data_IF_647173135066
#
_entry.id   IF_647173135066
#
_cell.length_a   1.000
_cell.length_b   1.000
_cell.length_c   1.000
_cell.angle_alpha   90.00
_cell.angle_beta   90.00
_cell.angle_gamma   90.00
#
_symmetry.space_group_name_H-M   'P 1'
#
loop_
_entity.id
_entity.type
_entity.pdbx_description
1 polymer ?
#
# COMPACT_ATOMS: atom_id res chain seq x y z
N UNK A 1 -28.86 15.55 22.82
CA UNK A 1 -27.79 15.22 23.92
C UNK A 1 -27.89 13.79 23.72
N UNK A 2 -29.30 12.85 23.56
CA UNK A 2 -29.45 11.50 22.96
C UNK A 2 -28.92 10.87 21.80
N UNK A 3 -29.54 11.21 20.98
CA UNK A 3 -29.20 10.85 19.35
C UNK A 3 -27.39 10.87 18.82
N UNK A 4 -26.93 11.90 19.74
CA UNK A 4 -25.40 11.87 19.20
C UNK A 4 -24.90 10.86 19.75
N UNK A 5 -25.03 10.36 21.02
CA UNK A 5 -24.67 9.38 22.01
C UNK A 5 -24.56 7.81 21.27
N UNK A 6 -25.96 7.68 20.58
CA UNK A 6 -26.12 6.79 19.76
C UNK A 6 -25.64 6.93 18.35
N UNK A 7 -25.62 7.71 17.75
CA UNK A 7 -24.84 7.68 16.23
C UNK A 7 -23.79 7.46 16.52
N UNK A 8 -22.53 7.63 17.68
CA UNK A 8 -21.65 7.28 18.03
C UNK A 8 -21.58 5.90 17.83
N UNK A 9 -22.51 5.29 18.76
CA UNK A 9 -22.37 3.96 19.00
C UNK A 9 -22.48 2.80 17.78
N UNK A 10 -24.07 3.50 17.10
CA UNK A 10 -23.91 2.60 15.66
C UNK A 10 -22.85 2.60 14.67
N UNK A 11 -21.92 4.37 15.03
CA UNK A 11 -20.77 3.93 14.24
C UNK A 11 -19.71 3.10 14.71
N UNK A 12 -19.65 3.18 15.65
CA UNK A 12 -18.76 2.12 16.35
C UNK A 12 -19.04 0.84 16.04
N UNK A 13 -20.19 0.40 16.13
CA UNK A 13 -20.41 -1.28 15.62
C UNK A 13 -20.29 -1.55 14.29
N UNK A 14 -20.63 -0.49 13.77
CA UNK A 14 -20.20 -0.61 11.73
C UNK A 14 -18.64 -0.66 11.55
N UNK A 15 -18.00 0.32 12.19
CA UNK A 15 -16.38 0.62 12.32
C UNK A 15 -15.98 -0.81 12.73
N UNK A 16 -17.22 -1.90 13.55
CA UNK A 16 -16.33 -3.53 14.30
C UNK A 16 -16.47 -4.06 13.36
N UNK A 17 -17.64 -4.26 12.60
CA UNK A 17 -17.76 -5.21 11.51
C UNK A 17 -17.42 -4.93 10.35
N UNK A 18 -17.06 -3.99 9.92
CA UNK A 18 -16.11 -3.47 8.86
C UNK A 18 -14.47 -3.83 8.91
N UNK A 19 -14.10 -4.14 10.18
CA UNK A 19 -12.99 -4.88 9.99
C UNK A 19 -13.09 -6.15 10.02
N UNK A 20 -14.42 -7.12 10.47
CA UNK A 20 -14.14 -8.69 10.33
C UNK A 20 -14.26 -9.03 8.65
N UNK A 21 -14.86 -7.70 7.70
CA UNK A 21 -14.96 -7.90 6.35
C UNK A 21 -13.49 -8.32 5.94
N UNK A 22 -13.02 -9.76 5.22
CA UNK A 22 -11.86 -10.27 4.40
C UNK A 22 -11.73 -8.92 3.42
N UNK A 23 -12.66 -8.21 2.87
CA UNK A 23 -12.10 -7.46 1.40
C UNK A 23 -11.65 -6.14 1.94
N UNK A 24 -11.82 -5.61 3.33
CA UNK A 24 -11.73 -4.03 3.32
C UNK A 24 -10.01 -4.14 3.45
N UNK A 25 -8.98 -3.53 3.02
CA UNK A 25 -7.79 -3.84 2.73
C UNK A 25 -7.11 -2.02 3.54
N UNK A 26 -6.07 -2.27 3.32
CA UNK A 26 -5.02 -1.23 2.84
C UNK A 26 -5.47 0.30 4.44
N UNK A 27 -5.63 1.25 3.09
CA UNK A 27 -5.81 2.64 3.77
C UNK A 27 -7.80 2.39 4.80
N UNK A 28 -8.36 1.92 4.20
CA UNK A 28 -9.51 1.85 4.67
C UNK A 28 -9.76 0.90 5.76
N UNK A 29 -8.85 0.11 5.89
CA UNK A 29 -8.83 -0.94 7.34
C UNK A 29 -8.04 0.55 8.32
N UNK A 30 -7.57 0.42 7.98
CA UNK A 30 -6.37 1.16 8.97
C UNK A 30 -7.49 2.81 9.15
N UNK A 31 -8.42 3.67 8.64
CA UNK A 31 -8.85 4.23 9.07
C UNK A 31 -10.07 3.93 10.01
N UNK A 32 -11.00 2.27 9.27
CA UNK A 32 -11.75 1.75 10.66
C UNK A 32 -10.81 1.62 12.09
N UNK A 33 -9.54 1.23 11.85
CA UNK A 33 -9.12 0.69 13.15
C UNK A 33 -9.12 1.69 14.05
N UNK A 34 -8.58 3.26 13.30
CA UNK A 34 -8.29 4.37 14.12
C UNK A 34 -9.77 5.08 14.59
N UNK A 35 -10.67 4.84 13.76
CA UNK A 35 -12.22 5.07 14.47
C UNK A 35 -12.40 4.30 15.33
N UNK A 36 -12.15 3.21 15.49
CA UNK A 36 -12.31 2.28 16.77
C UNK A 36 -12.08 2.63 17.70
N UNK A 37 -10.53 3.00 17.65
CA UNK A 37 -9.68 3.76 18.95
C UNK A 37 -10.05 4.75 19.24
N UNK A 38 -10.90 5.86 18.19
CA UNK A 38 -11.43 7.18 18.73
C UNK A 38 -13.03 6.99 19.49
N UNK A 39 -13.78 6.39 18.97
CA UNK A 39 -14.75 5.85 19.55
C UNK A 39 -15.16 4.92 20.64
N UNK A 40 -14.55 4.04 20.85
CA UNK A 40 -14.11 2.80 21.40
C UNK A 40 -13.93 3.04 23.15
N UNK A 41 -13.94 4.51 23.77
CA UNK A 41 -13.23 4.96 24.47
C UNK A 41 -14.49 4.64 26.06
N UNK A 42 -13.95 4.43 27.10
CA UNK A 42 -14.95 3.79 27.95
C UNK A 42 -16.48 5.39 27.98
N UNK A 43 -17.62 4.91 28.72
CA UNK A 43 -17.94 3.59 28.74
C UNK A 43 -18.25 3.04 27.73
N UNK A 44 -18.27 3.31 26.72
CA UNK A 44 -18.34 2.62 25.52
C UNK A 44 -18.04 0.93 25.22
N UNK A 45 -16.83 0.84 25.32
CA UNK A 45 -15.41 -0.21 25.35
C UNK A 45 -14.76 0.20 26.38
N UNK A 46 -14.25 -0.87 26.71
CA UNK A 46 -13.16 -1.46 28.52
C UNK A 46 -11.93 -1.38 28.00
N UNK A 47 -11.53 -2.77 26.90
CA UNK A 47 -11.18 -3.27 26.22
C UNK A 47 -10.22 -2.80 24.91
N UNK A 48 -8.94 -2.58 24.98
CA UNK A 48 -8.11 -1.95 24.03
C UNK A 48 -7.89 -2.68 23.15
N UNK A 49 -8.12 -2.69 21.34
CA UNK A 49 -7.88 -4.01 20.99
C UNK A 49 -6.48 -3.79 20.67
N UNK A 50 -6.01 -4.99 20.47
CA UNK A 50 -4.34 -5.71 19.90
C UNK A 50 -3.89 -4.87 18.49
N UNK A 51 -4.99 -4.19 17.52
CA UNK A 51 -4.21 -3.30 16.72
C UNK A 51 -3.80 -1.96 17.22
N UNK A 52 -4.05 -1.45 18.57
CA UNK A 52 -3.75 -0.54 18.99
C UNK A 52 -2.48 0.38 18.55
N UNK A 53 -1.46 -0.15 19.38
CA UNK A 53 0.05 -0.08 19.33
C UNK A 53 0.37 -0.03 17.32
N UNK A 54 0.19 -0.61 16.42
CA UNK A 54 0.20 -0.53 15.41
C UNK A 54 -0.04 0.69 14.63
N UNK A 55 -1.36 0.55 15.13
CA UNK A 55 -2.13 1.86 14.30
C UNK A 55 -1.39 3.53 15.21
N UNK A 56 -1.30 3.38 16.22
CA UNK A 56 -0.69 4.81 17.15
C UNK A 56 1.06 4.63 16.62
N UNK A 57 1.79 3.89 16.23
CA UNK A 57 2.85 3.68 15.73
C UNK A 57 3.23 5.12 15.30
N UNK A 58 4.29 5.93 16.21
CA UNK A 58 4.58 7.26 15.67
C UNK A 58 6.02 6.63 14.48
N UNK A 59 5.25 7.27 13.29
CA UNK A 59 6.50 7.41 12.14
C UNK A 59 7.46 8.41 12.68
N UNK A 60 9.06 8.43 12.26
CA UNK A 60 9.88 9.38 12.66
C UNK A 60 9.99 10.75 11.76
N UNK A 61 9.36 11.35 11.82
CA UNK A 61 8.82 12.84 11.44
C UNK A 61 10.15 13.81 11.25
N UNK A 62 10.71 14.53 10.23
CA UNK A 62 11.26 15.25 10.15
C UNK A 62 11.27 17.12 9.08
N UNK A 63 11.42 17.41 9.86
CA UNK A 63 10.67 19.16 9.57
C UNK A 63 11.99 20.07 8.34
N UNK A 64 11.68 19.86 7.11
CA UNK A 64 12.65 20.56 6.13
C UNK A 64 12.03 21.89 6.30
N UNK A 65 13.04 23.00 6.15
CA UNK A 65 12.35 24.81 6.19
C UNK A 65 12.49 25.34 4.80
N UNK A 66 12.08 25.55 4.04
CA UNK A 66 11.83 25.56 2.62
C UNK A 66 11.16 27.26 2.24
N UNK A 67 11.85 27.88 1.18
CA UNK A 67 11.33 28.97 1.17
C UNK A 67 9.89 29.16 -0.32
N UNK A 68 8.90 29.53 0.62
CA UNK A 68 7.38 28.62 -0.57
C UNK A 68 7.36 30.52 -1.30
N UNK A 69 7.07 29.96 -2.25
CA UNK A 69 6.64 30.84 -3.65
C UNK A 69 5.13 31.40 -3.57
N UNK A 70 4.40 30.65 -3.18
CA UNK A 70 2.70 30.70 -2.85
C UNK A 70 2.42 30.02 -1.82
N UNK A 71 1.05 30.58 -0.76
CA UNK A 71 0.06 30.54 -0.08
C UNK A 71 -0.88 30.60 -0.21
N UNK A 72 -1.11 29.55 -1.62
CA UNK A 72 -2.74 30.14 -1.95
C UNK A 72 -2.99 28.64 -2.17
N UNK A 73 -4.11 28.46 -1.29
CA UNK A 73 -5.52 26.89 -0.65
C UNK A 73 -5.72 26.43 -2.23
N UNK A 74 -5.11 25.42 -2.55
CA UNK A 74 -6.02 25.02 -3.87
C UNK A 74 -4.91 25.04 -5.22
N UNK A 75 -3.70 25.74 -4.83
CA UNK A 75 -2.62 25.48 -5.66
C UNK A 75 -1.44 24.39 -5.39
N UNK A 76 -0.90 23.71 -6.28
CA UNK A 76 0.60 22.98 -5.89
C UNK A 76 1.56 24.06 -5.04
N UNK A 77 1.92 23.77 -4.13
CA UNK A 77 3.11 24.56 -3.53
C UNK A 77 4.41 24.21 -4.21
N UNK A 78 5.08 25.81 -4.49
CA UNK A 78 5.65 26.25 -4.90
C UNK A 78 7.11 26.78 -4.65
N UNK A 79 8.54 26.34 -4.20
CA UNK A 79 9.68 26.83 -3.71
C UNK A 79 10.55 27.22 -4.13
N UNK A 80 11.66 28.14 -3.55
CA UNK A 80 12.65 28.30 -4.23
C UNK A 80 13.93 26.93 -3.96
N UNK A 81 14.37 26.36 -4.89
CA UNK A 81 15.65 25.41 -4.76
C UNK A 81 16.76 26.55 -4.56
N UNK A 82 17.93 25.60 -4.01
CA UNK A 82 19.87 26.02 -3.91
C UNK A 82 19.80 26.79 -4.63
N UNK A 83 19.87 26.60 -5.95
CA UNK A 83 19.96 27.55 -7.12
C UNK A 83 19.30 28.75 -7.67
N UNK A 84 18.60 28.53 -6.78
CA UNK A 84 17.40 29.58 -7.23
C UNK A 84 16.45 29.45 -8.04
N UNK A 85 16.59 28.46 -8.55
CA UNK A 85 15.04 27.80 -9.67
C UNK A 85 13.67 27.53 -8.70
N UNK A 86 12.57 27.54 -9.39
CA UNK A 86 11.47 27.14 -9.10
C UNK A 86 11.58 25.70 -9.24
N UNK A 87 10.69 25.32 -7.55
CA UNK A 87 10.80 23.66 -7.22
C UNK A 87 9.74 23.37 -6.50
N UNK A 88 9.53 21.74 -6.92
CA UNK A 88 8.23 21.47 -5.58
C UNK A 88 9.11 21.09 -4.57
N UNK A 89 8.23 20.48 -3.47
CA UNK A 89 8.47 19.96 -2.24
C UNK A 89 9.74 18.90 -2.21
N UNK A 90 9.22 18.17 -2.98
CA UNK A 90 10.09 16.72 -3.11
C UNK A 90 11.27 17.18 -3.53
N UNK A 91 11.90 18.06 -4.07
CA UNK A 91 13.59 18.59 -4.74
C UNK A 91 13.74 19.20 -3.48
N UNK A 92 13.02 20.07 -2.70
CA UNK A 92 13.52 20.91 -1.52
C UNK A 92 14.03 19.31 -0.18
N UNK A 93 12.86 18.64 -0.46
CA UNK A 93 13.27 17.33 0.44
C UNK A 93 14.45 16.48 -0.03
N UNK A 94 14.90 16.38 -1.25
CA UNK A 94 16.29 15.55 -1.58
C UNK A 94 17.08 16.58 -1.45
N UNK A 95 16.96 17.97 -1.92
CA UNK A 95 17.89 18.89 -1.54
C UNK A 95 19.04 18.49 -0.07
N UNK A 96 17.65 18.92 1.09
CA UNK A 96 17.92 18.43 2.35
C UNK A 96 19.20 17.25 2.59
N UNK A 97 18.27 16.00 2.03
CA UNK A 97 18.67 14.76 2.33
C UNK A 97 20.21 14.65 1.93
N UNK A 98 20.53 15.44 0.52
CA UNK A 98 21.72 15.45 -0.11
C UNK A 98 22.54 16.75 0.55
N UNK A 99 22.48 18.03 1.52
CA UNK A 99 23.30 18.64 2.01
C UNK A 99 23.23 17.59 3.64
N UNK A 100 22.56 18.55 4.40
CA UNK A 100 22.24 18.62 5.79
C UNK A 100 21.84 17.27 6.59
N UNK A 101 20.73 16.73 5.57
CA UNK A 101 20.45 15.67 5.94
C UNK A 101 21.35 13.84 6.01
N UNK A 102 22.33 14.32 5.40
CA UNK A 102 24.09 13.46 5.50
C UNK A 102 24.38 12.85 4.00
N UNK A 103 24.32 13.45 2.85
CA UNK A 103 24.96 13.41 2.10
C UNK A 103 24.32 12.11 1.10
N UNK A 104 23.10 12.34 1.06
CA UNK A 104 22.22 11.04 0.29
C UNK A 104 21.85 11.05 -1.19
N UNK A 105 22.18 10.13 -2.19
CA UNK A 105 21.67 10.44 -3.21
C UNK A 105 20.41 9.83 -3.44
N UNK A 106 19.24 10.62 -4.08
CA UNK A 106 18.18 10.06 -3.99
C UNK A 106 17.50 10.86 -4.98
N UNK A 107 16.28 9.68 -5.00
CA UNK A 107 15.52 9.74 -6.85
C UNK A 107 14.19 10.33 -6.12
N UNK A 108 12.65 11.24 -6.84
CA UNK A 108 11.40 11.72 -6.33
C UNK A 108 10.94 10.41 -7.69
N UNK A 109 10.11 9.28 -7.09
CA UNK A 109 9.77 8.34 -7.98
C UNK A 109 8.41 7.78 -7.54
N UNK A 110 7.58 8.49 -6.53
CA UNK A 110 6.73 7.92 -5.76
C UNK A 110 6.79 6.31 -5.56
N UNK A 111 5.65 5.56 -6.06
CA UNK A 111 5.58 4.24 -6.09
C UNK A 111 6.33 3.36 -7.49
N UNK A 112 6.55 4.44 -8.51
CA UNK A 112 7.42 3.90 -9.19
C UNK A 112 8.40 2.90 -9.60
N UNK A 113 9.39 2.97 -8.90
CA UNK A 113 10.54 2.59 -8.38
C UNK A 113 10.54 1.16 -7.23
N UNK A 114 9.19 1.16 -6.94
CA UNK A 114 8.97 -0.47 -5.98
C UNK A 114 8.63 -1.08 -7.28
N UNK A 115 7.54 -0.58 -8.24
CA UNK A 115 6.93 -0.83 -9.54
C UNK A 115 8.47 -1.77 -10.34
N UNK A 116 9.22 -0.71 -11.08
CA UNK A 116 10.44 -0.89 -11.94
C UNK A 116 11.48 -2.30 -11.16
N UNK A 117 11.85 -2.65 -9.77
CA UNK A 117 12.03 -3.23 -9.18
C UNK A 117 11.45 -4.50 -9.26
N UNK A 118 10.21 -4.49 -8.79
CA UNK A 118 9.51 -5.78 -9.04
C UNK A 118 9.65 -6.37 -10.61
N UNK A 119 9.05 -5.77 -11.33
CA UNK A 119 9.16 -5.58 -13.15
C UNK A 119 10.11 -6.33 -13.42
N UNK A 120 11.44 -6.12 -12.96
CA UNK A 120 12.61 -6.38 -12.95
C UNK A 120 12.66 -7.67 -12.47
N UNK A 121 12.51 -7.74 -11.02
CA UNK A 121 12.73 -9.42 -10.17
C UNK A 121 12.09 -10.21 -10.66
N UNK A 122 10.86 -9.75 -10.91
CA UNK A 122 9.51 -10.59 -11.45
C UNK A 122 9.53 -10.76 -13.24
N UNK A 123 10.74 -10.23 -13.73
CA UNK A 123 10.20 -10.27 -15.17
C UNK A 123 10.34 -11.75 -16.51
N UNK A 124 10.90 -12.81 -15.26
CA UNK A 124 11.06 -14.16 -16.09
C UNK A 124 9.62 -14.43 -15.63
N UNK A 125 8.63 -14.23 -14.69
CA UNK A 125 7.37 -14.75 -13.97
C UNK A 125 6.27 -14.19 -14.88
N UNK A 126 6.42 -12.75 -14.57
CA UNK A 126 5.64 -12.06 -15.42
C UNK A 126 5.50 -12.09 -17.23
N UNK A 127 6.97 -12.49 -17.75
CA UNK A 127 6.82 -12.75 -19.41
C UNK A 127 7.04 -14.49 -19.45
N UNK A 128 7.38 -15.50 -18.36
CA UNK A 128 7.34 -16.12 -19.30
C UNK A 128 5.72 -17.48 -19.56
N UNK A 129 4.90 -16.60 -19.00
CA UNK A 129 3.45 -16.71 -19.65
C UNK A 129 3.09 -16.01 -20.83
N UNK A 130 3.72 -14.89 -21.09
CA UNK A 130 3.71 -14.22 -22.45
C UNK A 130 4.59 -15.06 -23.77
N UNK A 131 5.73 -15.73 -23.23
CA UNK A 131 6.13 -16.50 -24.19
C UNK A 131 6.06 -18.20 -24.73
N UNK A 132 5.14 -19.04 -23.91
CA UNK A 132 4.40 -20.14 -24.58
C UNK A 132 4.12 -20.16 -25.73
N UNK A 133 4.60 -21.05 -26.38
CA UNK A 133 4.78 -20.61 -28.14
C UNK A 133 3.25 -20.97 -28.96
N UNK A 134 2.76 -21.95 -27.89
CA UNK A 134 1.17 -22.14 -28.10
C UNK A 134 0.16 -20.89 -27.80
N UNK A 135 -0.20 -20.05 -28.16
CA UNK A 135 -1.24 -18.82 -27.96
C UNK A 135 -1.37 -18.87 -26.60
N UNK A 136 -0.64 -18.13 -26.39
CA UNK A 136 -1.73 -17.05 -25.05
C UNK A 136 -1.52 -17.74 -23.58
N UNK A 137 -0.79 -17.54 -22.58
CA UNK A 137 -0.95 -18.15 -21.22
C UNK A 137 -2.36 -18.44 -21.02
N UNK A 138 -3.03 -18.08 -21.13
CA UNK A 138 -4.67 -18.27 -20.49
C UNK A 138 -5.03 -19.58 -21.25
N UNK A 139 -4.33 -20.51 -22.09
CA UNK A 139 -4.36 -21.64 -22.16
C UNK A 139 -3.95 -22.62 -21.60
N UNK A 140 -3.12 -22.26 -20.38
CA UNK A 140 -2.97 -23.25 -19.22
C UNK A 140 -4.00 -23.30 -18.52
N UNK A 141 -4.08 -24.66 -18.33
CA UNK A 141 -5.73 -25.16 -17.64
C UNK A 141 -5.22 -26.07 -15.86
N UNK A 142 -3.82 -26.41 -15.93
CA UNK A 142 -3.12 -27.37 -14.82
C UNK A 142 -2.30 -26.45 -14.24
N UNK A 143 -2.00 -26.48 -12.82
CA UNK A 143 -0.61 -25.87 -12.12
C UNK A 143 0.67 -26.35 -12.46
N UNK A 144 0.70 -27.91 -12.69
CA UNK A 144 1.99 -28.47 -13.57
C UNK A 144 2.63 -27.80 -15.06
N UNK A 145 1.75 -27.52 -15.80
CA UNK A 145 1.95 -27.04 -17.26
C UNK A 145 2.60 -25.46 -17.07
N UNK A 146 2.53 -24.50 -16.08
CA UNK A 146 3.05 -23.13 -15.58
C UNK A 146 4.79 -23.45 -15.90
N UNK A 147 5.23 -22.33 -15.86
CA UNK A 147 6.41 -22.09 -16.04
C UNK A 147 7.19 -22.36 -14.63
N UNK A 148 8.55 -22.74 -14.69
CA UNK A 148 8.80 -23.16 -13.24
C UNK A 148 9.17 -21.77 -12.53
N UNK A 149 9.26 -20.96 -13.22
CA UNK A 149 9.56 -19.71 -12.24
C UNK A 149 7.89 -18.96 -11.55
N UNK A 150 6.91 -19.42 -12.18
CA UNK A 150 6.29 -18.88 -11.91
C UNK A 150 5.46 -20.18 -10.70
N UNK A 151 5.82 -21.40 -10.82
CA UNK A 151 5.20 -22.14 -10.05
C UNK A 151 6.64 -21.87 -8.57
N UNK A 152 7.62 -21.20 -8.69
CA UNK A 152 8.57 -21.37 -7.58
C UNK A 152 8.26 -19.90 -7.04
N UNK A 153 7.29 -19.20 -7.58
CA UNK A 153 6.42 -18.00 -7.19
C UNK A 153 5.63 -18.02 -6.30
N UNK A 154 4.56 -19.05 -6.83
CA UNK A 154 3.57 -18.93 -5.93
C UNK A 154 4.04 -19.44 -4.82
N UNK A 155 4.70 -21.18 -4.61
CA UNK A 155 5.18 -21.77 -3.66
C UNK A 155 6.27 -20.71 -2.88
N UNK A 156 6.87 -19.91 -3.26
CA UNK A 156 7.34 -18.88 -2.30
C UNK A 156 6.53 -18.01 -1.57
N UNK A 157 5.63 -17.17 -2.13
CA UNK A 157 4.08 -16.68 -1.33
C UNK A 157 4.06 -17.29 -0.55
N UNK A 158 3.19 -18.75 -0.80
CA UNK A 158 3.23 -19.52 -0.37
C UNK A 158 3.78 -19.60 1.69
N UNK A 159 5.01 -19.80 1.41
CA UNK A 159 5.81 -19.61 2.52
C UNK A 159 6.05 -18.34 3.26
N UNK A 160 6.10 -17.47 2.53
CA UNK A 160 6.41 -16.08 3.19
C UNK A 160 4.90 -15.78 3.98
N UNK A 161 3.78 -16.11 3.52
CA UNK A 161 2.45 -15.52 3.70
C UNK A 161 2.15 -16.49 4.83
N UNK A 162 2.65 -17.99 5.11
CA UNK A 162 1.95 -19.02 5.47
C UNK A 162 0.54 -19.33 5.04
N UNK A 163 0.23 -19.38 4.42
CA UNK A 163 -1.51 -19.34 3.66
C UNK A 163 -1.28 -20.12 2.20
N UNK A 164 -1.69 -21.67 1.91
CA UNK A 164 -2.06 -22.05 0.79
C UNK A 164 -2.56 -21.46 -0.21
N UNK A 165 -2.29 -21.28 -1.58
CA UNK A 165 -2.88 -20.50 -2.65
C UNK A 165 -3.58 -21.92 -3.75
N UNK A 166 -5.03 -21.58 -3.75
CA UNK A 166 -5.99 -22.23 -4.20
C UNK A 166 -6.30 -21.98 -5.87
N UNK A 167 -5.63 -20.57 -6.23
CA UNK A 167 -6.64 -19.56 -7.11
C UNK A 167 -5.49 -19.00 -7.62
N UNK A 168 -5.66 -18.98 -8.96
CA UNK A 168 -4.16 -18.26 -9.66
C UNK A 168 -4.78 -17.68 -10.70
N UNK A 169 -4.59 -16.38 -11.28
CA UNK A 169 -5.42 -15.92 -12.99
C UNK A 169 -4.06 -15.89 -13.28
N UNK A 170 -4.48 -15.89 -14.60
CA UNK A 170 -3.26 -16.57 -15.62
C UNK A 170 -3.98 -15.57 -17.14
N UNK A 171 -4.89 -14.71 -16.89
CA UNK A 171 -5.27 -14.08 -17.67
C UNK A 171 -6.18 -12.86 -17.14
N UNK A 172 -7.04 -12.09 -18.54
CA UNK A 172 -8.45 -11.29 -18.45
C UNK A 172 -9.66 -11.57 -18.29
N UNK A 173 -9.83 -13.32 -18.57
CA UNK A 173 -10.93 -14.07 -18.80
C UNK A 173 -11.55 -14.71 -17.82
N UNK A 174 -12.17 -14.39 -16.95
CA UNK A 174 -13.34 -15.34 -15.97
C UNK A 174 -12.52 -16.95 -16.31
N UNK A 175 -12.75 -17.42 -17.13
CA UNK A 175 -12.32 -19.16 -17.35
C UNK A 175 -10.35 -18.80 -17.10
N UNK A 176 -9.77 -17.85 -17.32
CA UNK A 176 -8.54 -17.77 -17.25
C UNK A 176 -8.12 -17.72 -15.47
N UNK A 177 -8.35 -19.19 -14.74
CA UNK A 177 -8.30 -19.69 -13.22
C UNK A 177 -7.93 -20.88 -13.48
N UNK A 178 -6.60 -20.76 -12.88
CA UNK A 178 -6.39 -22.50 -11.89
C UNK A 178 -6.69 -22.65 -11.19
N UNK A 179 -7.05 -23.81 -10.58
CA UNK A 179 -7.33 -24.79 -9.19
C UNK A 179 -6.46 -25.15 -8.96
N UNK A 180 -5.52 -24.93 -7.35
CA UNK A 180 -4.23 -25.80 -7.44
C UNK A 180 -4.87 -26.83 -5.99
#
# INVERSE_FOLDING_TARGET
MYAVKHIKKKSLTIAENGLLDLWVRAGTRISLQRRVLRLGKPPRRWKTPTFSESVQRKITEVHVQGRPLNCVTGTKSRFYGEDGEQCGVEQVALQYYAGEGGGWQGIHAESGIWLTIFGLLMWDTILCLSMCPMSSATCIRNYSDLPKAARDYVERIEELVGVPVHYIGIGPGRDALIYK
#
